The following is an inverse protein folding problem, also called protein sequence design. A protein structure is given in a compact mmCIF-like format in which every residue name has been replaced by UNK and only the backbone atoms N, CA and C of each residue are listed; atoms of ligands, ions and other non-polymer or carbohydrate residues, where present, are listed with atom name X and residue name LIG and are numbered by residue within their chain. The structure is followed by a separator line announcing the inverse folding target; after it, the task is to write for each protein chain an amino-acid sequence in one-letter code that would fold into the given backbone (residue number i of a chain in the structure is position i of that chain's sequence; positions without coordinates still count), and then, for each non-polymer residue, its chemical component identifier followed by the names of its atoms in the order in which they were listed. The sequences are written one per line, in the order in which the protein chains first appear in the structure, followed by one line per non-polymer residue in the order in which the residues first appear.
data_IF_414033514460
#
_entry.id   IF_414033514460
#
_cell.length_a   1.000
_cell.length_b   1.000
_cell.length_c   1.000
_cell.angle_alpha   90.00
_cell.angle_beta   90.00
_cell.angle_gamma   90.00
#
_symmetry.space_group_name_H-M   'P 1'
#
loop_
_entity.id
_entity.type
_entity.pdbx_description
1 polymer ?
#
# COMPACT_ATOMS: atom_id res chain seq x y z
N UNK A 1 -5.01 16.81 18.03
CA UNK A 1 -4.16 16.42 17.54
C UNK A 1 -4.12 14.56 17.75
N UNK A 2 -4.13 14.00 16.20
CA UNK A 2 -3.98 12.24 15.72
C UNK A 2 -2.63 11.98 15.85
N UNK A 3 -2.70 11.33 16.78
CA UNK A 3 -1.51 10.57 16.70
C UNK A 3 -1.32 9.78 15.60
N UNK A 4 -0.15 9.64 14.79
CA UNK A 4 -0.14 9.26 13.46
C UNK A 4 1.07 8.42 13.42
N UNK A 5 1.76 8.10 14.65
CA UNK A 5 2.95 7.31 14.61
C UNK A 5 2.15 5.90 15.38
N UNK A 6 2.38 5.06 14.88
CA UNK A 6 2.20 3.42 14.63
C UNK A 6 3.44 3.00 15.82
N UNK A 7 2.96 2.40 16.58
CA UNK A 7 4.08 1.69 17.24
C UNK A 7 4.47 0.39 16.65
N UNK A 8 6.25 0.37 16.43
CA UNK A 8 6.35 -0.78 16.24
C UNK A 8 5.86 -1.79 16.79
N UNK A 9 5.38 -1.70 17.61
CA UNK A 9 4.86 -3.73 18.43
C UNK A 9 3.57 -3.96 17.68
N UNK A 10 2.77 -3.10 17.35
CA UNK A 10 1.68 -3.13 17.37
C UNK A 10 1.24 -3.27 15.67
N UNK A 11 2.05 -3.33 15.01
CA UNK A 11 2.00 -3.40 13.47
C UNK A 11 1.70 -5.04 12.82
N UNK A 12 0.70 -5.12 12.34
CA UNK A 12 0.36 -6.86 11.91
C UNK A 12 0.98 -6.73 10.55
N UNK A 13 1.71 -7.45 10.26
CA UNK A 13 2.07 -7.74 9.00
C UNK A 13 1.91 -9.16 8.53
N UNK A 14 0.53 -9.64 9.25
CA UNK A 14 0.12 -11.23 8.75
C UNK A 14 -0.25 -11.29 7.11
N UNK A 15 -0.95 -9.73 6.30
CA UNK A 15 -1.20 -9.59 5.04
C UNK A 15 -0.64 -8.00 4.66
N UNK A 16 0.54 -8.07 3.58
CA UNK A 16 1.08 -7.20 3.48
C UNK A 16 1.06 -7.12 2.35
N UNK A 17 0.34 -5.81 1.27
CA UNK A 17 0.79 -5.80 -0.14
C UNK A 17 1.53 -4.83 -0.23
N UNK A 18 2.62 -5.01 -1.65
CA UNK A 18 3.49 -4.44 -2.17
C UNK A 18 3.16 -4.18 -3.60
N UNK A 19 2.75 -2.48 -4.43
CA UNK A 19 1.85 -2.71 -5.39
C UNK A 19 3.35 -2.91 -6.33
N UNK A 20 2.45 -3.29 -8.19
CA UNK A 20 3.73 -2.80 -8.99
C UNK A 20 2.57 -2.96 -10.02
N UNK A 21 3.30 -1.17 -10.69
CA UNK A 21 2.15 -1.08 -11.63
C UNK A 21 2.11 -1.88 -12.62
N UNK A 22 3.07 -2.78 -13.22
CA UNK A 22 3.91 -3.16 -14.49
C UNK A 22 2.62 -4.77 -14.22
N UNK A 23 2.28 -5.20 -13.10
CA UNK A 23 1.66 -6.28 -12.52
C UNK A 23 0.18 -6.01 -12.68
N UNK A 24 -0.12 -4.90 -12.39
CA UNK A 24 -1.99 -3.98 -12.54
C UNK A 24 -3.05 -4.47 -13.13
N UNK A 25 -2.43 -4.50 -14.16
CA UNK A 25 -2.44 -4.74 -15.67
C UNK A 25 -4.17 -3.57 -15.73
N UNK A 26 -3.15 -2.54 -15.81
CA UNK A 26 -4.44 -1.26 -15.93
C UNK A 26 -4.95 -0.30 -14.97
N UNK A 27 -5.30 -1.24 -13.90
CA UNK A 27 -5.82 -0.70 -12.59
C UNK A 27 -5.09 -0.04 -11.83
N UNK A 28 -5.16 1.33 -10.93
CA UNK A 28 -4.50 2.04 -10.88
C UNK A 28 -3.98 1.88 -9.13
N UNK A 29 -3.08 2.53 -8.58
CA UNK A 29 -2.96 2.04 -7.36
C UNK A 29 -3.58 2.32 -6.56
N UNK A 30 -4.54 3.26 -6.72
CA UNK A 30 -5.64 3.80 -5.53
C UNK A 30 -6.74 2.48 -5.70
N UNK A 31 -7.21 2.34 -6.68
CA UNK A 31 -8.14 1.18 -6.71
C UNK A 31 -7.91 -0.41 -6.21
N UNK A 32 -6.47 -0.61 -6.71
CA UNK A 32 -5.89 -1.52 -6.27
C UNK A 32 -5.74 -1.33 -4.39
N UNK A 33 -5.30 -0.70 -3.73
CA UNK A 33 -4.97 0.11 -2.27
C UNK A 33 -6.68 -0.23 -1.71
N UNK A 34 -7.59 0.03 -2.08
CA UNK A 34 -8.89 0.35 -1.39
C UNK A 34 -9.32 -0.76 -1.74
N UNK A 35 -9.42 -1.46 -2.46
CA UNK A 35 -9.98 -3.16 -3.04
C UNK A 35 -8.64 -3.88 -1.72
N UNK A 36 -7.73 -3.79 -1.40
CA UNK A 36 -6.79 -4.31 -0.98
C UNK A 36 -7.30 -4.04 1.21
N UNK A 37 -7.69 -2.98 1.58
CA UNK A 37 -7.83 -2.69 2.29
C UNK A 37 -9.78 -2.99 2.89
N UNK A 38 -10.59 -3.41 1.81
CA UNK A 38 -11.52 -3.88 2.30
C UNK A 38 -11.42 -5.43 2.57
N UNK A 39 -10.10 -5.74 1.84
CA UNK A 39 -9.66 -7.01 1.99
C UNK A 39 -9.16 -7.62 3.22
N UNK A 40 -8.64 -6.82 4.33
CA UNK A 40 -8.02 -6.77 5.42
C UNK A 40 -6.48 -6.25 5.33
N UNK A 41 -6.34 -5.73 4.08
CA UNK A 41 -4.51 -5.88 4.56
C UNK A 41 -4.54 -4.45 5.23
N UNK A 42 -3.16 -4.58 6.10
CA UNK A 42 -2.97 -3.89 7.01
C UNK A 42 -1.36 -3.20 6.96
N UNK A 43 -1.15 -3.51 5.82
CA UNK A 43 0.20 -2.75 5.07
C UNK A 43 0.07 -2.48 3.98
N UNK A 44 0.88 -1.25 3.69
CA UNK A 44 0.91 -1.18 1.90
C UNK A 44 2.52 -0.39 1.68
N UNK A 45 2.97 -1.36 0.62
CA UNK A 45 4.23 -0.41 0.21
C UNK A 45 3.93 -0.47 -1.19
N UNK A 46 3.84 1.71 -1.52
CA UNK A 46 3.86 1.47 -2.96
C UNK A 46 5.20 1.18 -3.56
N UNK A 47 5.38 0.59 -4.73
CA UNK A 47 6.58 0.28 -5.43
C UNK A 47 6.45 0.53 -6.79
N UNK A 48 6.79 1.68 -7.12
CA UNK A 48 6.99 2.30 -7.96
C UNK A 48 8.46 2.47 -8.52
N UNK A 49 9.23 1.77 -9.22
CA UNK A 49 10.89 1.65 -10.10
C UNK A 49 10.86 2.45 -11.62
N UNK A 50 9.93 2.97 -11.89
CA UNK A 50 10.17 3.18 -13.01
C UNK A 50 9.36 4.79 -13.20
N UNK A 51 8.73 5.31 -11.58
CA UNK A 51 8.12 6.68 -11.55
C UNK A 51 9.52 7.68 -11.39
N UNK A 52 9.12 8.57 -11.82
CA UNK A 52 10.06 10.12 -11.65
C UNK A 52 9.44 10.58 -10.19
N UNK A 53 10.40 11.07 -9.84
CA UNK A 53 10.29 11.44 -7.95
C UNK A 53 9.49 12.43 -7.86
N UNK A 54 8.76 13.20 -9.32
CA UNK A 54 7.84 13.99 -9.06
C UNK A 54 6.31 13.45 -8.67
N UNK A 55 6.17 11.93 -9.73
CA UNK A 55 5.18 11.36 -10.02
C UNK A 55 4.55 10.69 -8.26
#
# INVERSE_FOLDING_TARGET
MVSWILEKEKVDYSLYLVTDRALSLGRSNLEIIEAAVEGGVTIVQLREKEATTRE
#
